data_IF_909255855654
#
_entry.id   IF_909255855654
#
_cell.length_a   1.000
_cell.length_b   1.000
_cell.length_c   1.000
_cell.angle_alpha   90.00
_cell.angle_beta   90.00
_cell.angle_gamma   90.00
#
_symmetry.space_group_name_H-M   'P 1'
#
loop_
_entity.id
_entity.type
_entity.pdbx_description
1 polymer ?
#
# COMPACT_ATOMS: atom_id res chain seq x y z
N UNK A 1 -37.48 -33.62 -23.32
CA UNK A 1 -37.64 -32.52 -22.79
C UNK A 1 -35.61 -31.82 -22.56
N UNK A 2 -35.14 -32.26 -23.37
CA UNK A 2 -33.48 -32.51 -22.83
C UNK A 2 -32.60 -31.42 -24.17
N UNK A 3 -32.74 -30.72 -24.60
CA UNK A 3 -31.74 -29.78 -25.58
C UNK A 3 -32.08 -28.43 -24.88
N UNK A 4 -33.06 -28.21 -23.43
CA UNK A 4 -32.47 -26.76 -23.06
C UNK A 4 -31.79 -26.15 -21.99
N UNK A 5 -31.09 -28.28 -21.55
CA UNK A 5 -30.25 -27.86 -20.31
C UNK A 5 -28.91 -27.48 -21.05
N UNK A 6 -28.77 -28.48 -22.37
CA UNK A 6 -27.40 -28.85 -22.74
C UNK A 6 -27.12 -27.53 -23.46
N UNK A 7 -27.75 -26.30 -23.49
CA UNK A 7 -27.63 -25.46 -24.52
C UNK A 7 -27.24 -24.43 -22.87
N UNK A 8 -27.56 -24.42 -22.12
CA UNK A 8 -27.49 -23.32 -20.88
C UNK A 8 -26.32 -23.56 -20.44
N UNK A 9 -25.91 -25.20 -20.49
CA UNK A 9 -24.60 -26.14 -19.75
C UNK A 9 -23.15 -25.21 -20.95
N UNK A 10 -23.64 -25.24 -21.99
CA UNK A 10 -23.00 -24.92 -23.20
C UNK A 10 -22.67 -23.12 -23.10
N UNK A 11 -23.74 -22.33 -22.62
CA UNK A 11 -23.54 -20.84 -22.16
C UNK A 11 -22.94 -20.89 -21.22
N UNK A 12 -23.08 -21.86 -20.16
CA UNK A 12 -22.17 -21.18 -19.12
C UNK A 12 -20.72 -21.32 -19.24
N UNK A 13 -20.78 -22.57 -19.75
CA UNK A 13 -19.13 -23.27 -20.44
C UNK A 13 -18.39 -21.99 -21.49
N UNK A 14 -18.83 -21.59 -22.15
CA UNK A 14 -18.54 -19.97 -23.04
C UNK A 14 -18.25 -18.71 -22.13
N UNK A 15 -19.00 -18.19 -21.35
CA UNK A 15 -19.10 -17.49 -20.03
C UNK A 15 -17.81 -17.46 -19.51
N UNK A 16 -17.96 -18.92 -18.79
CA UNK A 16 -16.42 -19.19 -17.83
C UNK A 16 -15.50 -18.88 -18.83
N UNK A 17 -15.27 -19.78 -19.67
CA UNK A 17 -14.19 -19.52 -20.76
C UNK A 17 -13.64 -18.11 -20.87
N UNK A 18 -14.39 -17.36 -21.44
CA UNK A 18 -14.56 -15.93 -21.89
C UNK A 18 -13.99 -15.19 -20.51
N UNK A 19 -14.40 -15.49 -19.14
CA UNK A 19 -13.94 -15.00 -18.23
C UNK A 19 -12.71 -15.56 -17.43
N UNK A 20 -12.35 -16.84 -17.69
CA UNK A 20 -10.44 -17.27 -17.82
C UNK A 20 -9.62 -16.89 -19.10
N UNK A 21 -9.86 -15.96 -20.05
CA UNK A 21 -9.02 -15.89 -21.15
C UNK A 21 -8.93 -14.06 -20.21
N UNK A 22 -10.59 -13.70 -20.51
CA UNK A 22 -9.94 -11.98 -19.84
C UNK A 22 -9.01 -12.09 -18.72
N UNK A 23 -9.58 -12.89 -17.78
CA UNK A 23 -8.40 -12.95 -16.34
C UNK A 23 -7.14 -13.05 -16.65
N UNK A 24 -6.59 -14.25 -17.65
CA UNK A 24 -5.15 -14.22 -18.24
C UNK A 24 -4.68 -13.38 -19.14
N UNK A 25 -5.45 -12.65 -19.61
CA UNK A 25 -4.91 -11.06 -20.36
C UNK A 25 -4.85 -10.22 -19.90
N UNK A 26 -5.42 -10.00 -18.65
CA UNK A 26 -5.42 -8.70 -17.65
C UNK A 26 -3.84 -9.80 -16.90
N UNK A 27 -4.16 -10.52 -16.07
CA UNK A 27 -3.13 -11.20 -16.06
C UNK A 27 -1.72 -10.66 -16.32
N UNK A 28 -1.30 -11.18 -17.73
CA UNK A 28 -0.50 -10.96 -18.52
C UNK A 28 -0.18 -9.57 -18.98
N UNK A 29 -1.32 -8.46 -19.32
CA UNK A 29 -1.09 -7.22 -19.26
C UNK A 29 0.28 -6.58 -18.28
N UNK A 30 -0.65 -7.07 -17.03
CA UNK A 30 0.08 -6.68 -16.09
C UNK A 30 1.28 -6.57 -15.47
N UNK A 31 1.88 -8.06 -16.02
CA UNK A 31 3.03 -8.30 -15.64
C UNK A 31 4.25 -7.95 -17.22
N UNK A 32 3.51 -7.79 -18.04
CA UNK A 32 4.30 -7.04 -18.83
C UNK A 32 4.53 -5.88 -18.90
N UNK A 33 3.57 -4.78 -18.42
CA UNK A 33 3.64 -3.89 -17.95
C UNK A 33 4.61 -2.96 -16.80
N UNK A 34 4.96 -4.38 -16.11
CA UNK A 34 5.67 -4.58 -14.41
C UNK A 34 7.27 -4.60 -15.67
N UNK A 35 7.29 -5.61 -15.98
CA UNK A 35 8.67 -5.83 -16.96
C UNK A 35 8.50 -5.26 -18.37
N UNK A 36 7.81 -4.15 -18.84
CA UNK A 36 8.92 -3.21 -19.95
C UNK A 36 9.04 -2.22 -19.84
N UNK A 37 9.50 -1.85 -18.38
CA UNK A 37 10.07 -0.72 -17.84
C UNK A 37 9.07 0.53 -18.70
N UNK A 38 7.84 0.94 -17.98
CA UNK A 38 6.62 2.11 -18.39
C UNK A 38 7.36 3.38 -17.88
N UNK A 39 7.25 4.30 -18.27
CA UNK A 39 8.39 5.29 -18.15
C UNK A 39 8.14 5.32 -17.05
N UNK A 40 9.46 5.78 -16.37
CA UNK A 40 9.93 5.73 -15.08
C UNK A 40 9.03 6.70 -14.28
N UNK A 41 8.10 6.08 -13.55
CA UNK A 41 7.31 6.69 -12.91
C UNK A 41 8.05 7.61 -11.95
N UNK A 42 9.05 8.60 -11.51
CA UNK A 42 8.37 9.36 -10.64
C UNK A 42 7.70 9.16 -9.67
N UNK A 43 7.09 8.12 -8.91
CA UNK A 43 6.14 7.81 -8.37
C UNK A 43 6.57 9.18 -6.92
N UNK A 44 6.04 9.51 -6.32
CA UNK A 44 6.09 10.67 -5.30
C UNK A 44 7.71 10.12 -4.76
N UNK A 45 8.16 10.44 -4.96
CA UNK A 45 9.70 10.51 -3.62
C UNK A 45 8.62 10.01 -2.46
N UNK A 46 8.56 8.91 -1.97
CA UNK A 46 8.10 8.47 -1.04
C UNK A 46 9.16 8.88 -0.20
N UNK A 47 8.66 10.60 0.20
CA UNK A 47 9.54 11.26 1.11
C UNK A 47 10.07 10.29 2.68
N UNK A 48 10.63 9.33 2.99
CA UNK A 48 10.99 8.23 3.83
C UNK A 48 11.16 9.75 5.05
N UNK A 49 9.79 9.97 5.61
CA UNK A 49 10.21 10.97 7.12
C UNK A 49 11.73 10.22 7.70
N UNK A 50 12.87 10.73 7.80
CA UNK A 50 13.86 10.09 7.96
C UNK A 50 14.86 9.55 6.86
N UNK A 51 14.54 10.39 6.03
CA UNK A 51 15.87 10.78 4.52
C UNK A 51 16.60 11.42 5.62
N UNK A 52 18.17 10.99 5.63
CA UNK A 52 19.26 12.04 5.78
C UNK A 52 19.05 13.30 5.66
N UNK A 53 19.30 14.60 6.78
CA UNK A 53 19.37 15.78 6.12
C UNK A 53 20.23 15.87 4.35
N UNK A 54 21.24 15.13 4.65
CA UNK A 54 22.16 15.00 3.75
C UNK A 54 21.60 14.77 2.35
N UNK A 55 20.28 14.35 2.23
CA UNK A 55 19.81 14.03 0.42
C UNK A 55 19.17 15.71 -0.11
N UNK A 56 18.98 16.58 1.61
CA UNK A 56 17.69 17.16 1.07
C UNK A 56 18.89 18.68 1.15
N UNK A 57 20.12 18.74 1.81
CA UNK A 57 21.39 19.72 1.81
C UNK A 57 21.85 19.32 0.34
N UNK A 58 22.33 18.35 -0.35
CA UNK A 58 22.50 18.52 -1.44
C UNK A 58 22.12 18.78 -2.98
N UNK A 59 20.58 18.09 -2.70
CA UNK A 59 19.81 19.07 -3.08
C UNK A 59 19.24 20.39 -3.62
N UNK A 60 19.65 20.90 -1.69
CA UNK A 60 19.44 22.49 -1.94
C UNK A 60 20.79 23.36 -2.75
N UNK A 61 21.85 22.54 -2.06
CA UNK A 61 23.53 22.98 -2.54
C UNK A 61 23.28 23.39 -4.27
N UNK A 62 22.65 22.62 -4.95
CA UNK A 62 23.20 22.44 -6.50
C UNK A 62 22.07 23.78 -6.92
N UNK A 63 21.08 23.56 -6.68
CA UNK A 63 19.64 24.91 -6.91
C UNK A 63 20.09 26.03 -6.07
N UNK A 64 20.63 26.06 -5.55
CA UNK A 64 20.70 27.53 -4.52
C UNK A 64 21.98 28.16 -4.41
N UNK A 65 22.84 26.70 -4.71
CA UNK A 65 24.44 27.31 -4.97
C UNK A 65 25.00 27.70 -3.82
N UNK A 66 24.55 26.75 -2.80
CA UNK A 66 24.77 27.12 -0.98
C UNK A 66 26.34 27.08 -0.82
N UNK A 67 27.12 27.87 0.21
CA UNK A 67 28.41 27.60 0.51
C UNK A 67 28.32 26.73 1.92
N UNK A 68 29.90 26.23 2.00
CA UNK A 68 29.66 25.72 2.80
C UNK A 68 28.88 25.61 4.23
N UNK A 69 29.42 26.80 4.94
CA UNK A 69 28.68 27.44 6.04
C UNK A 69 27.41 27.35 6.01
N UNK A 70 26.75 27.56 5.16
CA UNK A 70 25.25 27.38 5.11
C UNK A 70 24.90 26.12 4.75
N UNK A 71 25.85 25.54 4.09
CA UNK A 71 24.82 23.88 4.08
C UNK A 71 25.11 23.37 5.33
N UNK A 72 26.08 23.63 6.09
CA UNK A 72 26.22 23.71 7.49
C UNK A 72 24.76 24.17 8.74
N UNK A 73 25.13 25.21 7.91
CA UNK A 73 23.71 25.60 9.61
C UNK A 73 22.39 25.48 8.94
N UNK A 74 22.09 24.73 7.65
CA UNK A 74 20.50 24.21 6.83
C UNK A 74 20.62 22.45 7.24
N UNK A 75 21.92 22.16 7.59
CA UNK A 75 22.14 21.04 8.26
C UNK A 75 21.30 20.62 9.24
N UNK A 76 22.07 21.51 10.52
CA UNK A 76 21.48 21.46 11.52
C UNK A 76 20.37 21.84 11.99
N UNK A 77 19.86 22.75 11.03
CA UNK A 77 18.04 23.11 10.77
C UNK A 77 17.16 22.18 10.55
N UNK A 78 17.48 21.26 9.41
CA UNK A 78 16.60 20.19 8.89
C UNK A 78 17.19 19.19 10.41
N UNK A 79 17.89 18.89 10.97
CA UNK A 79 17.98 17.85 11.68
C UNK A 79 17.13 18.14 13.06
N UNK A 80 17.10 19.62 13.55
CA UNK A 80 16.31 19.24 14.83
C UNK A 80 14.68 19.52 14.32
N UNK A 81 14.88 19.97 13.40
CA UNK A 81 13.32 20.27 12.61
C UNK A 81 12.56 18.97 12.42
N UNK A 82 13.61 18.19 12.09
CA UNK A 82 13.43 16.50 12.15
C UNK A 82 13.23 15.71 13.59
N UNK A 83 13.70 15.92 14.40
CA UNK A 83 13.99 15.93 16.06
C UNK A 83 12.05 16.09 16.18
N UNK A 84 11.97 17.54 16.05
CA UNK A 84 10.67 17.85 16.49
C UNK A 84 9.39 16.93 15.63
N UNK A 85 9.45 16.77 14.91
CA UNK A 85 8.54 15.90 14.05
C UNK A 85 8.44 14.45 14.85
N UNK A 86 9.89 13.98 14.91
CA UNK A 86 9.88 13.08 15.22
C UNK A 86 9.29 12.71 17.05
N UNK A 87 9.58 13.54 17.83
CA UNK A 87 8.72 13.87 19.34
C UNK A 87 7.52 14.20 19.02
N UNK A 88 7.01 15.16 17.89
CA UNK A 88 5.02 15.24 17.79
C UNK A 88 4.40 13.53 17.16
N UNK A 89 5.33 13.13 16.31
CA UNK A 89 4.90 11.78 16.49
C UNK A 89 4.67 10.69 17.38
N UNK A 90 5.96 10.75 18.30
CA UNK A 90 5.45 9.81 19.52
C UNK A 90 4.90 10.48 20.42
N UNK A 91 4.21 11.40 20.48
CA UNK A 91 3.19 11.95 21.52
C UNK A 91 1.76 11.29 20.67
N UNK A 92 1.37 11.93 19.15
CA UNK A 92 0.54 11.76 18.96
C UNK A 92 0.13 10.00 18.79
N UNK A 93 1.16 9.42 18.00
CA UNK A 93 0.77 8.00 17.54
C UNK A 93 0.05 6.94 18.45
N UNK A 94 1.00 6.91 20.02
CA UNK A 94 -0.06 6.09 20.85
C UNK A 94 -1.34 6.44 21.19
N UNK A 95 -2.09 8.28 21.16
CA UNK A 95 -3.28 8.26 21.12
C UNK A 95 -4.16 7.95 19.81
N UNK A 96 -3.68 7.93 19.08
CA UNK A 96 -4.63 7.73 17.55
C UNK A 96 -4.54 6.06 17.51
N UNK A 97 -3.72 5.59 17.59
CA UNK A 97 -3.65 4.06 16.79
C UNK A 97 -4.93 3.31 17.51
N UNK A 98 -5.06 3.39 18.64
CA UNK A 98 -6.12 2.38 18.68
C UNK A 98 -7.14 2.95 18.98
N UNK A 99 -7.76 3.97 18.37
CA UNK A 99 -9.19 4.92 17.55
C UNK A 99 -9.02 4.12 16.24
N UNK A 100 -7.98 3.75 15.23
CA UNK A 100 -7.61 3.56 14.00
C UNK A 100 -7.94 1.65 14.49
N UNK A 101 -7.78 1.29 15.16
CA UNK A 101 -7.24 -0.67 15.73
C UNK A 101 -9.21 -0.87 15.43
N UNK A 102 -10.28 0.05 16.42
CA UNK A 102 -11.22 -0.25 16.81
C UNK A 102 -12.21 -0.07 15.56
N UNK A 103 -11.93 1.29 14.94
CA UNK A 103 -12.51 1.60 13.44
C UNK A 103 -12.18 0.71 12.42
N UNK A 104 -11.38 -0.06 12.18
CA UNK A 104 -10.84 -1.21 11.46
C UNK A 104 -11.70 -2.65 11.98
N UNK A 105 -11.89 -2.94 13.42
CA UNK A 105 -12.57 -4.24 13.49
C UNK A 105 -13.86 -4.02 13.41
N UNK A 106 -14.83 -2.75 13.99
CA UNK A 106 -15.59 -2.57 13.23
C UNK A 106 -16.04 -2.82 12.35
N UNK A 107 -15.23 -2.49 11.58
CA UNK A 107 -15.44 -2.49 9.93
C UNK A 107 -15.47 -3.60 9.36
N UNK A 108 -14.65 -4.96 9.73
CA UNK A 108 -14.53 -6.25 10.37
C UNK A 108 -15.88 -7.09 10.45
N UNK A 109 -16.34 -6.88 11.46
CA UNK A 109 -17.53 -7.21 12.30
C UNK A 109 -18.98 -6.98 11.00
N UNK A 110 -18.98 -5.54 10.69
CA UNK A 110 -19.77 -5.25 9.57
C UNK A 110 -19.69 -5.95 8.20
N UNK A 111 -18.20 -6.31 7.90
CA UNK A 111 -18.11 -7.27 6.99
C UNK A 111 -18.61 -8.74 7.04
N UNK A 112 -17.94 -8.98 8.23
CA UNK A 112 -18.21 -10.68 8.76
C UNK A 112 -19.75 -10.58 8.67
N UNK A 113 -20.67 -10.21 9.07
CA UNK A 113 -22.23 -9.77 9.09
C UNK A 113 -22.97 -10.15 7.66
N UNK A 114 -21.98 -9.65 6.49
CA UNK A 114 -22.72 -9.51 5.27
C UNK A 114 -22.11 -11.69 4.43
N UNK A 115 -21.06 -11.96 5.13
CA UNK A 115 -21.27 -12.94 4.41
C UNK A 115 -21.48 -14.27 4.60
N UNK A 116 -21.37 -15.19 3.48
CA UNK A 116 -22.12 -16.56 3.48
C UNK A 116 -21.26 -17.00 4.49
N UNK A 117 -21.50 -18.24 4.91
CA UNK A 117 -20.56 -19.21 5.50
C UNK A 117 -19.44 -19.81 4.69
N UNK A 118 -19.74 -19.80 3.66
CA UNK A 118 -18.35 -20.42 2.49
C UNK A 118 -17.28 -19.19 2.45
N UNK A 119 -17.79 -18.25 2.70
CA UNK A 119 -17.09 -16.81 2.13
C UNK A 119 -16.19 -16.06 3.56
N UNK A 120 -17.02 -16.81 4.93
CA UNK A 120 -16.37 -16.21 6.05
C UNK A 120 -14.79 -16.82 6.19
N UNK A 121 -14.37 -17.84 6.33
CA UNK A 121 -13.02 -18.73 6.25
C UNK A 121 -11.85 -17.69 5.49
N UNK A 122 -12.52 -17.58 4.16
CA UNK A 122 -11.35 -16.61 3.16
C UNK A 122 -11.18 -15.54 3.55
N UNK A 123 -12.17 -14.52 3.77
CA UNK A 123 -12.36 -13.21 4.71
C UNK A 123 -11.10 -13.39 6.00
N UNK A 124 -11.23 -14.05 6.62
CA UNK A 124 -10.64 -14.35 8.18
C UNK A 124 -9.33 -14.89 7.59
N UNK A 125 -8.40 -15.69 6.63
CA UNK A 125 -7.20 -15.90 5.88
C UNK A 125 -6.91 -14.57 5.32
N UNK A 126 -7.88 -13.40 5.04
CA UNK A 126 -7.05 -12.22 4.59
C UNK A 126 -7.43 -11.14 5.42
N UNK A 127 -7.52 -11.41 6.77
CA UNK A 127 -7.63 -10.34 7.94
C UNK A 127 -6.75 -11.23 8.25
N UNK A 128 -6.09 -12.19 8.51
CA UNK A 128 -4.71 -12.78 9.21
C UNK A 128 -3.69 -12.25 8.41
N UNK A 129 -3.22 -12.24 7.16
CA UNK A 129 -2.72 -11.58 5.98
C UNK A 129 -2.25 -10.55 6.52
N UNK A 130 -3.48 -9.62 6.90
CA UNK A 130 -2.98 -8.31 6.65
C UNK A 130 -2.52 -8.23 8.19
N UNK A 131 -2.74 -8.89 9.06
CA UNK A 131 -2.47 -8.27 10.60
C UNK A 131 -1.33 -8.56 10.52
N UNK A 132 -0.29 -9.74 9.73
CA UNK A 132 0.82 -10.10 10.03
C UNK A 132 1.76 -9.19 9.35
N UNK A 133 1.47 -8.33 8.00
CA UNK A 133 2.29 -7.86 7.22
C UNK A 133 2.02 -6.62 8.05
N UNK A 134 1.15 -5.86 8.55
CA UNK A 134 0.85 -4.40 9.23
C UNK A 134 2.24 -4.88 11.13
N UNK A 135 2.16 -5.97 11.34
CA UNK A 135 2.86 -6.35 12.66
C UNK A 135 4.27 -6.33 12.26
N UNK A 136 4.50 -6.94 11.02
CA UNK A 136 6.14 -6.86 10.53
C UNK A 136 6.41 -5.57 9.99
N UNK A 137 5.23 -4.87 9.44
CA UNK A 137 5.69 -3.02 9.45
C UNK A 137 6.30 -2.70 10.79
N UNK A 138 5.14 -2.58 11.94
CA UNK A 138 5.86 -2.34 12.92
C UNK A 138 6.84 -2.42 13.66
N UNK A 139 7.66 -4.16 13.49
CA UNK A 139 8.85 -4.30 13.99
C UNK A 139 10.06 -3.86 13.08
N UNK A 140 9.90 -3.46 11.44
CA UNK A 140 10.56 -2.17 11.04
C UNK A 140 11.03 -1.29 10.97
N UNK A 141 9.85 -1.08 11.66
CA UNK A 141 9.69 0.54 12.46
C UNK A 141 11.07 1.18 13.66
#
# INVERSE_FOLDING_TARGET
MDSRTSNQTKARLLVLAVFVIGFAAGALSMNLYQSAGGPEKNGPTKVRWGNPPDHIVEKMKVKLNLTPEQQESIRTILSETFEQYNAIREEINPKIRPRFDAARQQGRERIRAVLTPEQLPIFEEMVKEQDRQREEERKRR
#
